data_IF_516030372492
#
_entry.id   IF_516030372492
#
_cell.length_a   1.000
_cell.length_b   1.000
_cell.length_c   1.000
_cell.angle_alpha   90.00
_cell.angle_beta   90.00
_cell.angle_gamma   90.00
#
_symmetry.space_group_name_H-M   'P 1'
#
loop_
_entity.id
_entity.type
_entity.pdbx_description
1 polymer ?
#
# COMPACT_ATOMS: atom_id res chain seq x y z
N UNK A 1 28.00 21.62 3.13
CA UNK A 1 26.47 20.79 3.59
C UNK A 1 25.84 19.99 2.47
N UNK A 2 26.16 18.43 2.72
CA UNK A 2 25.78 17.76 1.98
C UNK A 2 24.45 17.56 1.60
N UNK A 3 24.42 17.93 0.79
CA UNK A 3 22.48 17.40 0.44
C UNK A 3 22.07 16.04 0.34
N UNK A 4 22.21 15.49 0.86
CA UNK A 4 21.44 14.06 0.58
C UNK A 4 19.90 13.91 0.02
N UNK A 5 20.22 14.22 -1.22
CA UNK A 5 18.73 14.14 -2.16
C UNK A 5 18.51 12.42 -2.44
N UNK A 6 18.08 12.47 -1.55
CA UNK A 6 17.17 10.60 -1.64
C UNK A 6 16.36 10.62 -2.91
N UNK A 7 16.85 9.98 -3.79
CA UNK A 7 16.17 9.87 -5.33
C UNK A 7 14.56 9.26 -4.90
N UNK A 8 14.15 9.84 -5.48
CA UNK A 8 12.78 10.12 -6.11
C UNK A 8 12.90 8.56 -6.46
N UNK A 9 12.73 6.85 -6.32
CA UNK A 9 12.40 6.02 -7.02
C UNK A 9 10.98 6.11 -7.72
N UNK A 10 11.32 6.30 -8.96
CA UNK A 10 10.12 6.51 -9.83
C UNK A 10 9.65 5.12 -10.73
N UNK A 11 9.23 4.49 -10.15
CA UNK A 11 9.29 2.80 -10.67
C UNK A 11 8.33 3.20 -11.39
N UNK A 12 8.14 2.51 -12.47
CA UNK A 12 8.13 1.94 -13.91
C UNK A 12 6.86 1.74 -14.44
N UNK A 13 6.60 2.89 -15.28
CA UNK A 13 5.49 2.55 -15.99
C UNK A 13 5.29 1.41 -17.00
N UNK A 14 4.45 0.54 -15.89
CA UNK A 14 3.80 -0.95 -16.75
C UNK A 14 2.37 -0.96 -16.61
N UNK A 15 1.70 0.03 -17.06
CA UNK A 15 0.10 0.22 -16.24
C UNK A 15 0.78 1.07 -14.91
N UNK A 16 0.05 2.24 -14.65
CA UNK A 16 0.40 2.83 -12.98
C UNK A 16 -0.07 1.83 -11.92
N UNK A 17 0.26 0.52 -11.61
CA UNK A 17 -0.15 0.18 -9.97
C UNK A 17 -0.02 0.61 -9.06
N UNK A 18 -0.81 2.13 -8.30
CA UNK A 18 -0.90 2.50 -6.93
C UNK A 18 -0.46 1.71 -5.76
N UNK A 19 0.00 1.62 -4.94
CA UNK A 19 -0.21 1.24 -3.60
C UNK A 19 0.35 1.93 -3.31
N UNK A 20 -1.10 1.55 -1.65
CA UNK A 20 -1.61 2.34 -0.69
C UNK A 20 -1.62 1.45 0.45
N UNK A 21 -1.11 2.07 1.78
CA UNK A 21 -1.27 1.27 2.93
C UNK A 21 -2.70 1.91 3.56
N UNK A 22 -3.12 1.06 4.49
CA UNK A 22 -4.49 1.18 5.59
C UNK A 22 -3.91 0.70 6.30
N UNK A 23 -3.88 1.31 7.69
CA UNK A 23 -3.30 0.84 9.10
C UNK A 23 -4.73 0.37 9.63
N UNK A 24 -4.33 -1.58 9.92
CA UNK A 24 -5.75 -2.23 10.43
C UNK A 24 -5.45 -2.64 11.87
N UNK A 25 -5.83 -2.40 12.80
CA UNK A 25 -5.66 -3.05 14.37
C UNK A 25 -5.44 -4.56 13.99
N UNK A 26 -6.41 -5.05 13.53
CA UNK A 26 -6.30 -6.30 12.96
C UNK A 26 -6.69 -6.32 11.28
N UNK A 27 -5.59 -7.01 10.42
CA UNK A 27 -5.68 -6.92 9.04
C UNK A 27 -6.45 -8.41 8.94
N UNK A 28 -7.59 -8.42 8.69
CA UNK A 28 -8.47 -9.65 7.87
C UNK A 28 -8.50 -9.52 5.75
N UNK A 29 -7.68 -10.31 5.42
CA UNK A 29 -8.03 -10.31 4.22
C UNK A 29 -8.87 -10.03 3.48
N UNK A 30 -10.11 -10.66 3.81
CA UNK A 30 -11.63 -10.25 3.36
C UNK A 30 -11.85 -8.58 3.23
N UNK A 31 -11.79 -8.22 4.73
CA UNK A 31 -11.89 -6.90 5.00
C UNK A 31 -10.86 -5.98 4.51
N UNK A 32 -9.49 -6.12 4.43
CA UNK A 32 -8.84 -5.40 3.48
C UNK A 32 -9.07 -5.48 1.78
N UNK A 33 -9.23 -5.95 1.18
CA UNK A 33 -9.75 -6.04 -0.32
C UNK A 33 -11.05 -5.46 -0.34
N UNK A 34 -11.71 -5.67 0.62
CA UNK A 34 -13.00 -5.15 0.86
C UNK A 34 -12.92 -3.56 0.22
N UNK A 35 -12.33 -3.33 1.19
CA UNK A 35 -11.75 -1.91 1.92
C UNK A 35 -10.81 -1.17 0.47
N UNK A 36 -9.93 -1.96 -0.31
CA UNK A 36 -9.08 -1.59 -1.25
C UNK A 36 -9.88 -1.43 -2.87
N UNK A 37 -11.30 -2.40 -2.82
CA UNK A 37 -11.98 -2.41 -3.94
C UNK A 37 -12.76 -1.50 -3.90
N UNK A 38 -13.35 -1.12 -2.71
CA UNK A 38 -14.79 -0.03 -2.38
C UNK A 38 -13.49 1.42 -2.68
N UNK A 39 -12.62 1.70 -1.94
CA UNK A 39 -11.72 2.88 -2.38
C UNK A 39 -11.28 3.28 -3.66
N UNK A 40 -10.34 1.99 -3.89
CA UNK A 40 -9.40 2.34 -6.13
C UNK A 40 -10.06 1.45 -6.47
N UNK A 41 -10.93 0.15 -6.62
CA UNK A 41 -11.22 -1.12 -7.40
C UNK A 41 -10.37 -1.78 -7.13
N UNK A 42 -9.53 -1.74 -6.51
CA UNK A 42 -7.97 -2.37 -6.58
C UNK A 42 -8.42 -3.87 -5.34
N UNK A 43 -7.19 -4.66 -5.17
CA UNK A 43 -6.91 -5.91 -4.58
C UNK A 43 -6.09 -5.57 -3.49
N UNK A 44 -6.54 -6.11 -2.20
CA UNK A 44 -6.09 -6.21 -1.14
C UNK A 44 -5.52 -7.32 -0.22
N UNK A 45 -4.16 -6.95 -0.07
CA UNK A 45 -3.40 -8.02 0.69
C UNK A 45 -2.74 -7.57 2.50
N UNK A 46 -3.03 -8.70 3.27
CA UNK A 46 -2.79 -8.54 4.25
C UNK A 46 -1.11 -8.60 4.61
N UNK A 47 -0.27 -7.33 5.30
CA UNK A 47 1.10 -7.62 5.13
C UNK A 47 1.68 -8.03 6.68
N UNK A 48 2.28 -9.34 6.73
CA UNK A 48 2.91 -9.92 7.93
C UNK A 48 3.15 -8.22 8.64
N UNK A 49 2.93 -8.43 10.75
CA UNK A 49 3.22 -7.52 10.99
C UNK A 49 4.53 -7.41 11.07
N UNK A 50 5.19 -5.79 10.57
CA UNK A 50 5.97 -5.03 10.86
C UNK A 50 6.29 -4.03 11.52
N UNK A 51 7.61 -3.66 12.20
CA UNK A 51 7.91 -2.46 13.38
C UNK A 51 7.30 -3.16 14.73
N UNK A 52 8.26 -1.93 15.37
CA UNK A 52 7.00 -2.13 17.25
C UNK A 52 7.09 -0.70 17.48
N UNK A 53 5.47 -1.01 17.82
CA UNK A 53 4.75 -2.20 18.05
C UNK A 53 4.31 -3.34 16.73
N UNK A 54 4.04 -4.01 16.59
CA UNK A 54 3.77 -4.90 15.28
C UNK A 54 2.38 -4.89 15.15
N UNK A 55 2.22 -3.88 14.04
CA UNK A 55 0.99 -3.12 13.63
C UNK A 55 1.17 -3.78 12.25
N UNK A 56 -0.36 -4.63 12.17
CA UNK A 56 -0.57 -5.35 10.81
C UNK A 56 -1.33 -3.81 9.72
N UNK A 57 -0.87 -4.11 8.70
CA UNK A 57 -1.29 -2.97 7.54
C UNK A 57 -1.53 -4.00 6.38
N UNK A 58 -2.89 -3.58 6.00
CA UNK A 58 -3.70 -3.95 4.79
C UNK A 58 -3.04 -3.00 3.35
N UNK A 59 -2.11 -3.88 2.37
CA UNK A 59 -1.03 -3.12 1.46
C UNK A 59 -2.48 -3.53 0.38
N UNK A 60 -2.85 -2.11 -0.20
CA UNK A 60 -3.51 -2.10 -1.56
C UNK A 60 -2.92 -1.99 -2.89
N UNK A 61 -3.25 -2.91 -4.01
CA UNK A 61 -2.70 -2.40 -5.17
C UNK A 61 -3.86 -2.36 -5.91
N UNK A 62 -3.78 -0.89 -7.37
CA UNK A 62 -4.65 -0.26 -7.38
C UNK A 62 -3.88 0.23 -9.02
N UNK A 63 -5.72 0.14 -10.02
CA UNK A 63 -4.64 1.19 -11.03
C UNK A 63 -4.79 2.22 -10.72
N UNK A 64 -3.46 3.26 -10.72
CA UNK A 64 -3.81 4.69 -10.51
C UNK A 64 -4.45 5.45 -11.20
N UNK A 65 -5.66 5.82 -11.14
CA UNK A 65 -6.55 6.69 -12.15
C UNK A 65 -5.74 7.80 -12.14
N UNK A 66 -5.56 8.48 -13.74
CA UNK A 66 -4.53 9.34 -14.46
C UNK A 66 -5.08 10.44 -14.35
#
# INVERSE_FOLDING_TARGET
MVFFVIGMVMEKTQGHICHSYIEAEHCEVAQCNQMCAAKWKGTGTCEPPTGTPLTQTCYCAFNCET
#
